data_IF_166711545267
#
_entry.id   IF_166711545267
#
_cell.length_a   1.000
_cell.length_b   1.000
_cell.length_c   1.000
_cell.angle_alpha   90.00
_cell.angle_beta   90.00
_cell.angle_gamma   90.00
#
_symmetry.space_group_name_H-M   'P 1'
#
loop_
_entity.id
_entity.type
_entity.pdbx_description
1 polymer ?
#
# COMPACT_ATOMS: atom_id res chain seq x y z
N UNK A 1 -58.30 19.50 48.40
CA UNK A 1 -57.63 18.46 48.72
C UNK A 1 -57.34 17.24 47.74
N UNK A 2 -56.58 16.03 48.08
CA UNK A 2 -56.78 14.71 47.44
C UNK A 2 -57.65 13.88 47.49
N UNK A 3 -57.98 12.92 46.49
CA UNK A 3 -56.90 11.75 46.66
C UNK A 3 -57.42 10.84 45.31
N UNK A 4 -56.61 10.47 44.45
CA UNK A 4 -56.47 9.15 43.32
C UNK A 4 -56.91 7.67 43.74
N UNK A 5 -57.49 7.11 43.09
CA UNK A 5 -56.97 5.44 42.84
C UNK A 5 -58.27 5.20 41.86
N UNK A 6 -58.03 4.02 40.47
CA UNK A 6 -58.19 2.49 40.00
C UNK A 6 -59.55 2.31 39.61
N UNK A 7 -60.36 1.88 39.01
CA UNK A 7 -59.54 0.70 38.23
C UNK A 7 -60.56 0.06 37.51
N UNK A 8 -60.10 -0.71 36.32
CA UNK A 8 -61.03 -1.92 35.54
C UNK A 8 -61.93 -1.65 34.40
N UNK A 9 -61.75 -2.08 33.16
CA UNK A 9 -62.46 -2.54 32.25
C UNK A 9 -62.37 -3.77 32.14
N UNK A 10 -63.60 -4.38 32.13
CA UNK A 10 -64.08 -5.95 32.25
C UNK A 10 -64.08 -5.77 30.91
N UNK A 11 -65.01 -7.23 29.56
CA UNK A 11 -65.03 -8.31 29.92
C UNK A 11 -65.24 -8.92 28.39
N UNK A 12 -64.61 -10.57 28.70
CA UNK A 12 -65.33 -11.70 27.80
C UNK A 12 -64.86 -11.90 25.86
N UNK A 13 -64.62 -13.11 26.09
CA UNK A 13 -65.40 -14.47 26.90
C UNK A 13 -64.31 -15.72 25.97
N UNK A 14 -64.59 -16.93 26.58
CA UNK A 14 -63.94 -18.05 26.56
C UNK A 14 -65.72 -18.87 26.17
N UNK A 15 -65.86 -20.11 25.22
CA UNK A 15 -65.70 -21.14 26.11
C UNK A 15 -65.30 -21.78 25.00
N UNK A 16 -64.61 -23.49 25.63
CA UNK A 16 -64.10 -24.62 25.29
C UNK A 16 -64.34 -25.56 24.06
N UNK A 17 -63.86 -25.99 24.08
CA UNK A 17 -63.87 -27.63 23.29
C UNK A 17 -63.27 -27.83 21.90
N UNK A 18 -62.26 -29.22 21.45
CA UNK A 18 -61.84 -30.56 21.97
C UNK A 18 -60.43 -30.50 21.12
N UNK A 19 -59.43 -31.52 21.82
CA UNK A 19 -58.71 -32.32 21.84
C UNK A 19 -57.63 -32.38 20.55
N UNK A 20 -56.70 -32.23 20.99
CA UNK A 20 -55.68 -33.14 20.07
C UNK A 20 -54.13 -33.12 20.60
N UNK A 21 -53.84 -34.22 21.43
CA UNK A 21 -52.27 -34.91 21.13
C UNK A 21 -51.41 -34.30 21.20
N UNK A 22 -50.46 -34.39 22.18
CA UNK A 22 -48.71 -34.04 22.32
C UNK A 22 -47.99 -34.48 20.97
N UNK A 23 -47.45 -33.07 20.33
CA UNK A 23 -46.36 -32.93 19.68
C UNK A 23 -45.17 -32.74 20.50
N UNK A 24 -43.90 -32.90 20.22
CA UNK A 24 -42.80 -32.69 20.98
C UNK A 24 -42.30 -31.22 21.19
N UNK A 25 -42.10 -30.58 22.60
CA UNK A 25 -41.64 -29.44 22.34
C UNK A 25 -39.93 -29.30 21.99
N UNK A 26 -40.06 -29.27 20.47
CA UNK A 26 -38.86 -27.94 19.87
C UNK A 26 -38.63 -27.16 20.39
N UNK A 27 -37.25 -27.30 21.25
CA UNK A 27 -36.98 -26.02 22.24
C UNK A 27 -36.51 -25.04 20.92
N UNK A 28 -37.11 -23.92 20.77
CA UNK A 28 -36.20 -23.05 20.20
C UNK A 28 -34.66 -22.53 20.39
N UNK A 29 -34.00 -23.64 20.03
CA UNK A 29 -32.68 -23.50 19.87
C UNK A 29 -32.41 -21.93 19.33
N UNK A 30 -32.34 -20.71 20.52
CA UNK A 30 -32.40 -19.67 19.75
C UNK A 30 -30.58 -19.45 19.25
N UNK A 31 -30.30 -19.51 17.57
CA UNK A 31 -29.34 -19.51 17.60
C UNK A 31 -28.89 -17.96 18.04
N UNK A 32 -28.14 -18.24 18.92
CA UNK A 32 -27.23 -17.08 18.99
C UNK A 32 -26.47 -17.17 18.03
N UNK A 33 -26.67 -15.72 17.02
CA UNK A 33 -25.58 -14.98 16.18
C UNK A 33 -24.25 -15.30 17.01
N UNK A 34 -23.57 -16.12 17.52
CA UNK A 34 -22.19 -15.41 17.55
C UNK A 34 -21.58 -15.24 16.07
N UNK A 35 -21.41 -13.45 16.61
CA UNK A 35 -20.86 -12.65 15.63
C UNK A 35 -19.34 -13.39 15.86
N UNK A 36 -19.17 -14.07 14.17
CA UNK A 36 -17.85 -13.98 13.71
C UNK A 36 -17.06 -12.97 14.44
N UNK A 37 -15.58 -13.58 15.20
CA UNK A 37 -15.21 -12.31 15.78
C UNK A 37 -14.64 -11.84 14.14
N UNK A 38 -14.93 -10.54 14.60
CA UNK A 38 -14.04 -9.84 14.03
C UNK A 38 -12.94 -9.74 13.46
N UNK A 39 -12.71 -10.22 12.50
CA UNK A 39 -10.90 -10.14 11.88
C UNK A 39 -10.87 -8.60 12.26
N UNK A 40 -9.46 -8.34 13.05
CA UNK A 40 -9.53 -7.30 13.18
C UNK A 40 -8.54 -6.94 11.34
N UNK A 41 -9.21 -5.88 10.64
CA UNK A 41 -8.92 -5.93 8.75
C UNK A 41 -7.22 -5.41 9.17
N UNK A 42 -6.75 -6.55 8.56
CA UNK A 42 -5.07 -6.31 8.87
C UNK A 42 -4.81 -5.38 7.63
N UNK A 43 -3.79 -4.18 8.89
CA UNK A 43 -4.01 -2.49 8.06
C UNK A 43 -2.64 -3.01 7.09
N UNK A 44 -2.97 -2.75 5.80
CA UNK A 44 -2.01 -3.33 4.91
C UNK A 44 -1.14 -1.84 4.02
N UNK A 45 -1.75 -0.18 4.49
CA UNK A 45 -1.93 1.00 4.09
C UNK A 45 -0.48 0.96 3.98
N UNK A 46 0.46 0.73 4.94
CA UNK A 46 1.62 1.67 5.20
C UNK A 46 2.69 0.38 4.50
N UNK A 47 2.25 -0.90 3.77
CA UNK A 47 3.13 -1.06 3.10
C UNK A 47 2.79 -0.86 1.42
N UNK A 48 1.40 -0.61 1.19
CA UNK A 48 1.03 0.20 -0.08
C UNK A 48 1.52 1.86 -0.32
N UNK A 49 1.27 2.49 0.95
CA UNK A 49 1.75 3.57 0.43
C UNK A 49 3.58 3.83 0.62
N UNK A 50 4.45 2.58 1.11
CA UNK A 50 5.43 2.61 1.20
C UNK A 50 6.31 1.91 -0.62
N UNK A 51 5.14 1.14 -1.33
CA UNK A 51 5.47 0.58 -2.70
C UNK A 51 4.84 2.01 -3.54
N UNK A 52 3.70 2.74 -3.50
CA UNK A 52 3.67 3.92 -4.09
C UNK A 52 4.89 4.91 -4.37
N UNK A 53 5.07 4.59 -3.06
CA UNK A 53 6.78 6.17 -2.74
C UNK A 53 7.77 5.32 -3.68
N UNK A 54 8.11 4.23 -3.49
CA UNK A 54 9.37 3.00 -4.12
C UNK A 54 8.90 3.45 -5.73
N UNK A 55 7.45 3.31 -6.13
CA UNK A 55 7.44 3.60 -7.55
C UNK A 55 7.80 4.67 -8.40
N UNK A 56 7.41 5.84 -7.53
CA UNK A 56 7.61 7.03 -8.05
C UNK A 56 8.97 7.55 -7.99
N UNK A 57 9.94 6.82 -6.69
CA UNK A 57 11.04 7.05 -6.76
C UNK A 57 11.90 6.52 -8.01
N UNK A 58 11.67 5.68 -8.90
CA UNK A 58 11.86 4.28 -9.64
C UNK A 58 11.63 5.19 -11.02
N UNK A 59 10.07 5.97 -11.46
CA UNK A 59 10.18 6.66 -12.48
C UNK A 59 10.92 8.29 -12.40
N UNK A 60 11.20 8.65 -11.27
CA UNK A 60 11.82 9.88 -10.78
C UNK A 60 13.59 9.41 -11.52
N UNK A 61 14.27 8.22 -11.16
CA UNK A 61 15.56 7.84 -11.06
C UNK A 61 15.33 7.80 -12.65
N UNK A 62 14.37 7.03 -13.79
CA UNK A 62 14.49 6.55 -14.97
C UNK A 62 14.37 8.19 -15.38
N UNK A 63 14.19 8.75 -15.10
CA UNK A 63 13.97 10.02 -16.05
C UNK A 63 15.42 10.75 -16.02
N UNK A 64 16.12 10.77 -14.98
CA UNK A 64 17.36 11.23 -14.54
C UNK A 64 18.15 10.81 -15.26
N UNK A 65 18.19 9.10 -15.14
CA UNK A 65 19.01 8.45 -16.38
C UNK A 65 18.59 9.05 -17.71
N UNK A 66 18.09 9.24 -18.03
CA UNK A 66 17.72 9.97 -19.59
C UNK A 66 17.99 11.31 -19.88
N UNK A 67 17.92 12.28 -18.70
CA UNK A 67 18.97 13.48 -18.71
C UNK A 67 20.30 13.35 -18.71
N UNK A 68 21.04 12.65 -17.58
CA UNK A 68 22.38 12.74 -17.56
C UNK A 68 22.99 12.67 -18.58
N UNK A 69 22.84 11.75 -19.67
CA UNK A 69 24.09 11.51 -20.91
C UNK A 69 23.78 12.98 -21.56
N UNK A 70 22.67 13.46 -21.75
CA UNK A 70 22.49 14.76 -22.52
C UNK A 70 23.39 15.79 -22.30
N UNK A 71 23.35 15.94 -20.84
CA UNK A 71 24.28 16.85 -20.09
C UNK A 71 25.42 17.08 -20.39
N UNK A 72 26.37 15.38 -20.66
CA UNK A 72 27.46 15.31 -20.54
C UNK A 72 27.42 15.29 -21.91
N UNK A 73 27.06 15.36 -23.11
CA UNK A 73 27.14 14.99 -24.35
C UNK A 73 27.15 16.68 -24.73
N UNK A 74 26.45 17.52 -23.80
CA UNK A 74 26.35 19.03 -24.22
C UNK A 74 27.77 19.81 -23.77
N UNK A 75 27.91 19.05 -22.50
CA UNK A 75 29.86 19.61 -21.99
C UNK A 75 30.80 19.21 -22.78
N UNK A 76 30.62 18.01 -23.57
CA UNK A 76 31.93 17.71 -24.84
C UNK A 76 31.86 18.68 -25.98
N UNK A 77 30.65 19.40 -26.55
CA UNK A 77 30.57 20.20 -27.59
C UNK A 77 31.38 21.71 -26.87
N UNK A 78 32.48 21.82 -27.91
CA UNK A 78 33.53 22.65 -27.75
C UNK A 78 32.55 23.94 -28.55
N UNK A 79 32.04 24.16 -29.45
CA UNK A 79 31.54 24.97 -30.46
C UNK A 79 30.54 25.40 -29.19
N UNK A 80 30.67 26.88 -29.21
CA UNK A 80 29.88 27.81 -28.32
C UNK A 80 28.61 28.21 -28.34
N UNK A 81 28.30 28.37 -29.83
CA UNK A 81 26.83 28.49 -30.75
C UNK A 81 26.35 27.22 -30.45
N UNK A 82 27.20 26.26 -31.21
CA UNK A 82 26.40 24.65 -31.20
C UNK A 82 25.95 24.44 -30.06
N UNK A 83 26.60 24.41 -28.71
CA UNK A 83 26.19 23.88 -27.27
C UNK A 83 25.07 25.12 -27.13
N UNK A 84 25.10 26.49 -26.91
CA UNK A 84 23.66 27.05 -26.76
C UNK A 84 22.74 26.47 -27.61
N UNK A 85 22.65 26.27 -28.60
CA UNK A 85 21.27 25.79 -29.27
C UNK A 85 20.72 24.91 -29.08
N UNK A 86 21.77 23.46 -28.78
CA UNK A 86 21.36 22.36 -27.56
C UNK A 86 20.87 22.75 -26.47
N UNK A 87 21.26 23.29 -26.03
CA UNK A 87 20.92 23.43 -24.61
C UNK A 87 19.70 24.35 -24.08
N UNK A 88 19.28 24.69 -25.17
CA UNK A 88 17.77 25.43 -25.40
C UNK A 88 16.88 24.29 -25.94
N UNK A 89 17.30 23.59 -26.39
CA UNK A 89 16.58 22.74 -26.87
C UNK A 89 16.40 21.83 -25.87
N UNK A 90 17.65 20.88 -25.34
CA UNK A 90 17.70 19.95 -24.00
C UNK A 90 16.60 20.72 -22.52
N UNK A 91 16.88 22.50 -22.51
CA UNK A 91 16.10 23.18 -21.93
C UNK A 91 14.73 22.76 -21.72
N UNK A 92 14.53 22.76 -22.81
CA UNK A 92 13.09 23.30 -22.91
C UNK A 92 12.62 21.10 -22.75
N UNK A 93 13.34 20.53 -23.38
CA UNK A 93 12.61 19.05 -23.08
C UNK A 93 12.74 19.14 -21.96
N UNK A 94 13.49 18.94 -20.87
CA UNK A 94 13.54 18.48 -19.70
C UNK A 94 12.76 19.14 -18.92
N UNK A 95 11.96 20.43 -19.09
CA UNK A 95 10.89 21.01 -18.47
C UNK A 95 9.96 20.50 -18.58
N UNK A 96 10.00 20.20 -19.93
CA UNK A 96 8.44 19.39 -20.28
C UNK A 96 8.72 17.95 -19.47
N UNK A 97 9.50 17.00 -19.83
CA UNK A 97 9.51 16.03 -18.93
C UNK A 97 9.39 16.30 -17.46
N UNK A 98 9.76 16.78 -16.99
CA UNK A 98 9.87 16.86 -15.36
C UNK A 98 8.22 17.98 -15.14
N UNK A 99 7.21 18.15 -16.01
CA UNK A 99 5.60 18.86 -15.89
C UNK A 99 5.15 17.91 -15.84
N UNK A 100 5.35 16.69 -17.10
CA UNK A 100 4.51 15.72 -17.77
C UNK A 100 4.28 14.38 -16.72
N UNK A 101 5.69 13.83 -16.16
CA UNK A 101 6.29 12.95 -15.50
C UNK A 101 5.79 12.45 -14.49
N UNK A 102 4.11 11.34 -14.23
CA UNK A 102 3.23 11.14 -13.59
C UNK A 102 4.03 9.64 -12.59
N UNK A 103 3.59 9.17 -12.03
CA UNK A 103 3.54 8.02 -11.48
C UNK A 103 1.93 8.02 -11.13
N UNK A 104 1.24 6.65 -11.95
CA UNK A 104 -0.22 6.90 -12.18
C UNK A 104 -0.91 8.17 -11.78
N UNK A 105 -1.04 8.78 -11.55
CA UNK A 105 -2.32 10.24 -11.89
C UNK A 105 -1.48 11.39 -10.44
N UNK A 106 -0.35 10.95 -9.95
CA UNK A 106 0.61 11.40 -9.25
C UNK A 106 2.10 11.91 -9.94
N UNK A 107 2.22 13.49 -9.45
CA UNK A 107 3.31 13.89 -10.04
C UNK A 107 4.67 13.15 -8.91
N UNK A 108 5.71 13.09 -9.74
CA UNK A 108 6.73 12.51 -8.72
C UNK A 108 8.10 13.91 -8.51
N UNK A 109 7.92 14.79 -9.36
CA UNK A 109 8.63 15.98 -9.04
C UNK A 109 8.30 16.81 -8.02
N UNK A 110 9.24 17.28 -7.01
CA UNK A 110 8.45 18.20 -6.03
C UNK A 110 7.89 18.22 -4.69
N UNK A 111 7.84 16.90 -4.69
CA UNK A 111 6.86 15.93 -4.25
C UNK A 111 8.26 15.58 -2.66
N UNK A 112 7.91 15.32 -1.35
CA UNK A 112 8.45 14.78 -0.38
C UNK A 112 8.25 13.37 -0.49
N UNK A 113 9.11 12.25 -0.05
CA UNK A 113 9.01 11.06 0.39
C UNK A 113 9.23 10.82 2.02
N UNK A 114 8.14 10.00 2.59
CA UNK A 114 8.30 9.74 3.92
C UNK A 114 8.06 8.17 3.54
N UNK A 115 8.42 7.87 5.41
CA UNK A 115 8.47 6.60 5.27
C UNK A 115 6.69 6.14 6.38
N UNK A 116 6.89 5.20 6.47
CA UNK A 116 5.38 4.91 7.37
C UNK A 116 5.25 5.29 8.87
N UNK A 117 6.36 5.69 9.30
CA UNK A 117 6.56 6.95 10.31
C UNK A 117 6.37 8.38 10.64
N UNK A 118 6.33 8.81 8.92
CA UNK A 118 6.28 10.06 8.79
C UNK A 118 7.21 10.65 8.66
N UNK A 119 8.63 9.95 8.60
CA UNK A 119 10.00 10.87 8.58
C UNK A 119 10.28 10.93 7.24
N UNK A 120 11.16 11.72 6.63
CA UNK A 120 11.01 12.03 5.56
C UNK A 120 12.62 11.26 4.89
N UNK A 121 12.38 10.38 4.36
CA UNK A 121 13.84 10.10 3.20
C UNK A 121 14.18 10.62 2.10
N UNK A 122 13.37 10.79 1.65
CA UNK A 122 13.88 12.20 0.37
C UNK A 122 13.08 13.62 0.38
N UNK A 123 14.10 14.45 0.49
CA UNK A 123 12.89 15.82 0.13
C UNK A 123 12.63 16.51 -1.40
N UNK A 124 12.25 17.52 -1.63
CA UNK A 124 11.29 17.48 -2.68
C UNK A 124 12.46 17.79 -3.75
N UNK A 125 12.21 16.66 -5.00
CA UNK A 125 13.41 17.03 -6.22
C UNK A 125 12.89 18.18 -6.46
N UNK A 126 13.41 18.71 -7.17
CA UNK A 126 13.79 19.83 -8.17
C UNK A 126 14.63 20.10 -8.42
N UNK A 127 14.92 20.12 -10.52
CA UNK A 127 16.32 20.53 -11.15
C UNK A 127 16.37 21.94 -11.58
N UNK A 128 17.14 22.63 -11.60
CA UNK A 128 17.25 23.92 -12.21
C UNK A 128 17.47 23.81 -13.33
N UNK A 129 16.53 23.58 -14.35
CA UNK A 129 16.84 24.03 -15.76
C UNK A 129 17.17 25.44 -16.34
N UNK A 130 17.81 26.41 -15.50
CA UNK A 130 18.24 27.58 -15.83
C UNK A 130 19.66 26.98 -16.28
N UNK A 131 20.39 25.96 -15.37
CA UNK A 131 21.75 25.14 -15.38
C UNK A 131 21.99 24.97 -16.71
N UNK A 132 20.71 24.33 -17.18
CA UNK A 132 21.19 24.00 -18.88
C UNK A 132 21.64 25.20 -19.58
N UNK A 133 22.31 25.45 -19.87
CA UNK A 133 22.87 26.72 -20.75
C UNK A 133 24.28 26.24 -21.11
N UNK A 134 25.42 27.28 -22.16
CA UNK A 134 26.08 26.74 -22.53
C UNK A 134 27.70 27.27 -22.28
N UNK A 135 27.29 27.09 -20.50
CA UNK A 135 28.47 27.79 -19.66
C UNK A 135 28.75 25.81 -19.10
N UNK A 136 30.08 25.59 -19.27
CA UNK A 136 30.70 23.94 -18.75
C UNK A 136 30.39 24.00 -17.55
N UNK A 137 30.82 25.07 -16.70
CA UNK A 137 30.56 24.87 -15.31
C UNK A 137 29.22 24.74 -14.66
N UNK A 138 28.49 25.26 -15.28
CA UNK A 138 26.30 25.08 -14.89
C UNK A 138 26.25 23.92 -15.17
N UNK A 139 26.89 23.30 -16.39
CA UNK A 139 26.54 21.81 -16.54
C UNK A 139 26.97 21.50 -15.82
N UNK A 140 28.62 21.07 -15.90
CA UNK A 140 28.94 20.61 -14.64
C UNK A 140 28.55 20.48 -13.29
N UNK A 141 28.07 21.25 -12.56
CA UNK A 141 27.03 21.32 -10.86
C UNK A 141 25.84 20.91 -11.31
N UNK A 142 25.15 21.03 -12.19
CA UNK A 142 23.87 20.05 -12.88
C UNK A 142 24.26 18.82 -12.79
N UNK A 143 24.85 18.35 -13.67
CA UNK A 143 25.34 16.90 -13.51
C UNK A 143 25.76 16.40 -12.02
N UNK A 144 26.17 16.94 -11.59
CA UNK A 144 27.00 16.45 -10.51
C UNK A 144 25.65 16.45 -9.23
N UNK A 145 24.61 17.40 -9.19
CA UNK A 145 23.65 17.26 -8.36
C UNK A 145 22.63 15.97 -9.00
N UNK A 146 22.65 15.90 -10.50
CA UNK A 146 21.89 14.55 -10.64
C UNK A 146 22.52 13.43 -10.04
N UNK A 147 24.04 13.18 -9.74
CA UNK A 147 24.20 12.26 -9.68
C UNK A 147 24.37 11.88 -8.46
N UNK A 148 24.54 13.05 -7.30
CA UNK A 148 24.02 13.11 -6.17
C UNK A 148 22.64 12.59 -5.84
N UNK A 149 21.62 13.08 -6.70
CA UNK A 149 20.12 13.05 -6.04
C UNK A 149 20.05 11.57 -6.67
N UNK A 150 20.68 11.16 -7.66
CA UNK A 150 20.05 9.26 -8.15
C UNK A 150 20.73 8.32 -6.86
N UNK A 151 21.97 8.95 -6.27
CA UNK A 151 22.15 8.44 -4.91
C UNK A 151 21.68 8.29 -3.88
N UNK A 152 20.72 9.22 -3.78
CA UNK A 152 19.94 9.81 -2.83
C UNK A 152 18.25 8.92 -2.81
N UNK A 153 17.80 9.07 -3.71
CA UNK A 153 17.11 8.16 -4.50
C UNK A 153 17.33 6.78 -4.13
N UNK A 154 18.40 6.30 -4.25
CA UNK A 154 18.66 4.67 -4.15
C UNK A 154 18.54 4.34 -2.58
N UNK A 155 19.17 5.80 -2.25
CA UNK A 155 18.70 5.29 0.04
C UNK A 155 17.56 5.50 -0.23
N UNK A 156 16.77 6.25 -0.70
CA UNK A 156 15.24 6.56 0.32
C UNK A 156 14.60 5.22 -0.50
N UNK A 157 14.91 4.37 -1.75
CA UNK A 157 14.14 3.25 -2.18
C UNK A 157 14.75 2.36 -1.04
N UNK A 158 16.05 2.37 -1.07
CA UNK A 158 16.40 1.24 0.28
C UNK A 158 15.78 1.26 1.30
N UNK A 159 15.57 2.24 2.36
CA UNK A 159 14.89 2.92 3.49
C UNK A 159 12.95 2.41 3.03
N UNK A 160 12.44 2.83 1.83
CA UNK A 160 11.13 2.26 1.85
C UNK A 160 11.22 0.75 1.77
N UNK A 161 12.01 0.59 1.23
CA UNK A 161 11.49 -1.44 0.90
C UNK A 161 11.82 -2.11 2.18
N UNK A 162 12.66 -1.11 3.06
CA UNK A 162 12.95 -1.62 4.41
C UNK A 162 11.60 -1.95 5.06
N UNK A 163 11.74 -0.67 5.65
CA UNK A 163 9.97 -0.21 6.03
C UNK A 163 8.54 -0.71 5.28
N UNK A 164 8.83 -1.13 4.25
CA UNK A 164 7.67 -2.08 3.72
C UNK A 164 7.95 -3.80 4.03
N UNK A 165 8.96 -3.89 4.31
CA UNK A 165 9.58 -5.31 4.85
C UNK A 165 9.59 -5.53 6.18
N UNK A 166 9.67 -4.71 7.13
CA UNK A 166 9.24 -4.47 8.79
C UNK A 166 7.66 -4.43 8.65
N UNK A 167 6.96 -3.61 7.92
CA UNK A 167 5.65 -3.44 8.35
C UNK A 167 4.65 -4.95 7.93
N UNK A 168 5.06 -5.44 6.56
CA UNK A 168 4.81 -7.09 6.33
C UNK A 168 5.33 -8.60 7.73
N UNK A 169 6.12 -8.11 8.45
CA UNK A 169 6.56 -9.11 9.32
C UNK A 169 5.72 -8.84 10.16
N UNK A 170 5.22 -7.57 10.61
CA UNK A 170 4.41 -6.99 11.88
C UNK A 170 3.33 -7.66 11.42
N UNK A 171 2.71 -7.40 10.55
CA UNK A 171 0.90 -8.01 9.79
C UNK A 171 1.74 -9.63 9.89
N UNK A 172 2.47 -9.96 9.57
CA UNK A 172 2.60 -11.70 9.47
C UNK A 172 2.67 -12.29 11.08
N UNK A 173 3.25 -11.24 12.32
CA UNK A 173 2.72 -11.91 13.27
C UNK A 173 1.69 -11.80 14.41
N UNK A 174 0.94 -10.45 13.55
CA UNK A 174 -0.22 -10.57 14.50
C UNK A 174 -1.17 -11.48 13.81
N UNK A 175 -1.29 -12.09 12.31
CA UNK A 175 -1.57 -12.82 11.94
C UNK A 175 -1.67 -14.39 12.32
N UNK A 176 -0.10 -14.52 12.89
CA UNK A 176 0.00 -15.57 13.69
C UNK A 176 -0.34 -15.95 15.09
N UNK A 177 -0.49 -14.57 15.43
CA UNK A 177 -0.81 -14.62 16.75
C UNK A 177 -2.55 -14.76 17.15
N UNK A 178 -3.13 -14.17 16.11
CA UNK A 178 -4.33 -14.50 16.00
C UNK A 178 -4.90 -15.91 14.96
N UNK A 179 -4.40 -16.64 14.78
CA UNK A 179 -4.92 -17.79 14.62
C UNK A 179 -3.43 -18.94 14.94
N UNK A 180 -3.37 -19.11 16.21
CA UNK A 180 -3.14 -20.15 16.61
C UNK A 180 -2.71 -21.41 16.39
N UNK A 181 -4.22 -22.04 15.65
CA UNK A 181 -4.51 -23.76 15.17
C UNK A 181 -4.23 -23.16 13.68
N UNK A 182 -3.86 -23.10 12.84
CA UNK A 182 -3.90 -23.40 11.50
C UNK A 182 -3.18 -22.57 10.58
N UNK A 183 -2.02 -21.64 11.12
CA UNK A 183 -0.88 -21.09 10.54
C UNK A 183 0.10 -22.13 9.15
N UNK A 184 -0.30 -22.51 8.64
CA UNK A 184 0.83 -23.24 7.41
C UNK A 184 2.15 -22.28 7.67
N UNK A 185 2.86 -23.27 7.73
CA UNK A 185 4.65 -22.37 7.61
C UNK A 185 5.34 -22.35 6.31
N UNK A 186 4.30 -20.86 6.22
CA UNK A 186 5.22 -20.24 4.74
C UNK A 186 5.77 -19.50 5.19
N UNK A 187 6.88 -19.24 5.62
CA UNK A 187 7.98 -18.05 5.78
C UNK A 187 8.03 -16.75 4.54
N UNK A 188 7.50 -15.88 4.80
CA UNK A 188 7.89 -14.71 3.99
C UNK A 188 9.53 -14.86 3.95
N UNK A 189 10.20 -15.34 2.54
CA UNK A 189 11.39 -15.05 2.36
C UNK A 189 11.95 -14.07 3.29
N UNK A 190 12.58 -13.89 4.43
CA UNK A 190 13.22 -12.81 4.80
C UNK A 190 14.55 -12.45 3.28
N UNK A 191 14.65 -11.44 2.53
CA UNK A 191 15.72 -10.88 1.89
C UNK A 191 16.63 -10.18 2.58
N UNK A 192 17.99 -11.06 3.20
CA UNK A 192 18.51 -10.18 3.33
C UNK A 192 19.26 -9.14 2.84
N UNK A 193 19.14 -8.95 1.25
CA UNK A 193 19.97 -8.33 0.19
C UNK A 193 18.65 -7.18 -0.25
N UNK A 194 18.87 -6.02 -0.11
CA UNK A 194 18.49 -5.13 -0.90
C UNK A 194 17.89 -4.97 -2.34
N UNK A 195 17.55 -4.92 -2.98
CA UNK A 195 17.68 -5.34 -4.51
C UNK A 195 16.65 -6.31 -5.03
N UNK A 196 16.06 -7.60 -4.19
CA UNK A 196 15.11 -8.20 -4.59
C UNK A 196 13.75 -8.40 -4.30
N UNK A 197 13.64 -7.20 -3.71
CA UNK A 197 12.33 -6.51 -3.68
C UNK A 197 10.70 -7.15 -4.08
N UNK A 198 10.78 -7.65 -5.65
CA UNK A 198 9.61 -8.37 -5.73
C UNK A 198 9.12 -9.17 -5.48
N UNK A 199 10.31 -9.96 -4.67
CA UNK A 199 10.52 -11.42 -4.38
C UNK A 199 9.99 -11.90 -3.20
N UNK A 200 10.40 -10.76 -2.34
CA UNK A 200 9.37 -10.69 -0.94
C UNK A 200 8.11 -10.13 -1.27
N UNK A 201 7.45 -9.15 -1.85
CA UNK A 201 6.04 -8.59 -1.98
C UNK A 201 4.83 -9.83 -3.10
N UNK A 202 5.61 -10.80 -3.73
CA UNK A 202 5.25 -11.93 -4.52
C UNK A 202 4.96 -12.52 -3.05
N UNK A 203 5.74 -12.85 -2.14
CA UNK A 203 5.47 -13.89 -0.97
C UNK A 203 4.68 -13.56 0.04
N UNK A 204 4.71 -12.00 0.11
CA UNK A 204 3.33 -11.10 0.97
C UNK A 204 1.92 -11.19 0.62
N UNK A 205 2.14 -11.20 -0.96
CA UNK A 205 0.85 -10.99 -1.79
C UNK A 205 0.41 -12.74 -1.90
N UNK A 206 1.09 -13.65 -1.87
CA UNK A 206 0.54 -15.09 -1.59
C UNK A 206 -0.02 -15.30 -0.31
N UNK A 207 0.59 -14.56 1.00
CA UNK A 207 0.93 -14.59 2.43
C UNK A 207 -0.84 -14.19 2.72
N UNK A 208 -1.03 -12.74 2.35
CA UNK A 208 -2.25 -12.81 2.03
C UNK A 208 -3.70 -12.99 1.52
N UNK A 209 -3.56 -13.52 0.16
CA UNK A 209 -4.48 -14.33 -0.14
C UNK A 209 -4.49 -15.84 0.66
N UNK A 210 -3.83 -16.29 1.13
CA UNK A 210 -3.77 -17.59 1.91
C UNK A 210 -4.29 -16.84 3.36
N UNK A 211 -4.53 -16.22 3.39
CA UNK A 211 -4.84 -15.59 4.79
C UNK A 211 -6.55 -15.49 4.88
N UNK A 212 -6.99 -15.85 3.85
CA UNK A 212 -8.64 -15.58 3.77
C UNK A 212 -9.01 -16.04 2.75
N UNK A 213 -8.22 -16.97 1.94
CA UNK A 213 -8.55 -18.47 1.53
C UNK A 213 -8.89 -19.65 2.44
N UNK A 214 -9.10 -19.89 3.61
CA UNK A 214 -9.44 -20.23 4.45
C UNK A 214 -10.77 -20.99 4.93
N UNK A 215 -11.51 -20.27 4.25
CA UNK A 215 -13.11 -20.44 3.66
C UNK A 215 -13.57 -21.08 2.96
N UNK A 216 -12.53 -21.84 2.52
CA UNK A 216 -13.30 -22.88 1.16
C UNK A 216 -13.28 -24.50 2.11
N UNK A 217 -14.39 -24.31 2.25
CA UNK A 217 -15.29 -25.55 2.82
C UNK A 217 -14.39 -26.88 2.59
N UNK A 218 -13.91 -27.01 3.21
CA UNK A 218 -13.86 -28.80 2.96
C UNK A 218 -14.77 -29.74 3.00
N UNK A 219 -14.89 -29.96 1.09
CA UNK A 219 -15.69 -30.58 0.38
C UNK A 219 -16.05 -32.24 1.07
N UNK A 220 -14.62 -32.74 1.99
CA UNK A 220 -15.20 -33.83 3.03
C UNK A 220 -16.04 -33.77 4.10
N UNK A 221 -16.25 -32.56 4.80
CA UNK A 221 -17.46 -32.16 5.74
C UNK A 221 -18.47 -31.96 4.97
N UNK A 222 -18.98 -31.67 4.02
CA UNK A 222 -19.86 -31.29 3.42
C UNK A 222 -20.61 -32.33 2.82
N UNK A 223 -19.74 -33.42 2.45
CA UNK A 223 -20.43 -34.83 2.29
C UNK A 223 -20.73 -35.74 3.33
N UNK A 224 -19.86 -35.87 4.41
CA UNK A 224 -20.51 -35.95 5.57
C UNK A 224 -21.96 -35.69 6.34
N UNK A 225 -21.94 -34.92 6.18
CA UNK A 225 -23.34 -33.79 6.21
C UNK A 225 -24.08 -34.35 5.92
N UNK A 226 -24.50 -34.64 4.24
CA UNK A 226 -25.45 -34.73 3.37
C UNK A 226 -25.36 -36.94 3.18
N UNK A 227 -24.86 -37.03 3.90
CA UNK A 227 -24.82 -38.75 3.89
C UNK A 227 -25.67 -39.29 5.00
#
# INVERSE_FOLDING_TARGET
>A
MKIDNTKNNSTFTQPTQKTQTKEPKTTLIKQSTDSLPKTQAINTSAIKDSNTSIGKLQTLQSVLDSIEPKLQALQKIEDKTQREQKAKELQEEVKKVMKETTFGDEKVFGVAFKDSKGEVVLTKVKLDTSLINANKRDLGALTQDIKDLKKDIKNAIASLSQDAQENAQKIQEQVSKEHKDNVLDSPIIQEKQPGKIASFFKGLGNFLKNSHDTNKLDSNRVQKLLA
#
